data_IF_315128550122
#
_entry.id   IF_315128550122
#
_cell.length_a   1.000
_cell.length_b   1.000
_cell.length_c   1.000
_cell.angle_alpha   90.00
_cell.angle_beta   90.00
_cell.angle_gamma   90.00
#
_symmetry.space_group_name_H-M   'P 1'
#
loop_
_entity.id
_entity.type
_entity.pdbx_description
1 polymer ?
#
# COMPACT_ATOMS: atom_id res chain seq x y z
N UNK A 1 -21.20 -23.99 8.98
CA UNK A 1 -21.50 -22.62 7.93
C UNK A 1 -21.95 -21.64 9.08
N UNK A 2 -22.78 -21.40 9.76
CA UNK A 2 -23.16 -20.16 10.36
C UNK A 2 -22.24 -19.65 11.64
N UNK A 3 -21.23 -20.89 12.42
CA UNK A 3 -20.88 -20.57 13.41
C UNK A 3 -19.01 -19.80 12.58
N UNK A 4 -18.79 -20.43 11.90
CA UNK A 4 -17.34 -19.75 10.98
C UNK A 4 -18.37 -18.35 10.42
N UNK A 5 -18.86 -17.85 9.78
CA UNK A 5 -20.03 -16.57 9.45
C UNK A 5 -19.86 -15.82 10.93
N UNK A 6 -19.88 -16.11 11.62
CA UNK A 6 -20.40 -15.19 12.94
C UNK A 6 -19.04 -14.75 13.57
N UNK A 7 -18.26 -15.77 13.48
CA UNK A 7 -16.43 -15.30 13.89
C UNK A 7 -16.23 -14.24 12.89
N UNK A 8 -15.89 -14.87 11.52
CA UNK A 8 -15.62 -13.94 10.37
C UNK A 8 -15.83 -12.57 10.52
N UNK A 9 -17.37 -12.15 11.04
CA UNK A 9 -17.67 -10.49 11.08
C UNK A 9 -17.80 -9.87 12.40
N UNK A 10 -17.68 -11.17 13.52
CA UNK A 10 -17.22 -10.49 14.87
C UNK A 10 -15.63 -10.02 14.83
N UNK A 11 -15.02 -10.13 13.98
CA UNK A 11 -12.88 -10.60 13.74
C UNK A 11 -12.84 -9.34 12.95
N UNK A 12 -14.15 -9.01 12.30
CA UNK A 12 -13.99 -8.33 10.92
C UNK A 12 -12.44 -6.78 11.09
N UNK A 13 -12.90 -6.11 12.03
CA UNK A 13 -11.40 -5.00 12.84
C UNK A 13 -10.06 -5.65 12.78
N UNK A 14 -9.72 -7.08 13.25
CA UNK A 14 -8.72 -7.71 13.32
C UNK A 14 -8.20 -8.45 12.05
N UNK A 15 -9.30 -8.75 11.60
CA UNK A 15 -8.74 -9.01 9.92
C UNK A 15 -8.07 -7.90 9.39
N UNK A 16 -9.02 -7.02 9.42
CA UNK A 16 -8.97 -5.45 8.54
C UNK A 16 -7.44 -5.23 8.94
N UNK A 17 -6.86 -4.78 10.36
CA UNK A 17 -6.18 -4.63 11.06
C UNK A 17 -4.92 -4.90 10.43
N UNK A 18 -5.16 -6.44 10.49
CA UNK A 18 -3.88 -7.75 10.17
C UNK A 18 -3.58 -7.22 8.29
N UNK A 19 -4.80 -6.69 7.67
CA UNK A 19 -4.57 -6.91 6.57
C UNK A 19 -3.61 -5.21 6.04
N UNK A 20 -4.07 -3.99 6.57
CA UNK A 20 -3.64 -3.23 6.44
C UNK A 20 -2.17 -3.26 7.13
N UNK A 21 -1.59 -3.84 8.06
CA UNK A 21 -0.34 -3.70 8.29
C UNK A 21 0.36 -4.83 7.58
N UNK A 22 0.31 -5.82 6.62
CA UNK A 22 0.50 -6.21 5.64
C UNK A 22 1.25 -5.71 4.78
N UNK A 23 0.01 -4.78 3.99
CA UNK A 23 -0.13 -4.31 3.00
C UNK A 23 0.90 -2.80 2.95
N UNK A 24 1.06 -2.20 3.87
CA UNK A 24 1.49 -1.18 4.67
C UNK A 24 3.10 -1.48 4.24
N UNK A 25 3.50 -2.62 5.10
CA UNK A 25 4.86 -2.92 5.14
C UNK A 25 5.37 -3.40 4.40
N UNK A 26 4.65 -4.29 3.31
CA UNK A 26 5.12 -4.74 1.62
C UNK A 26 5.24 -3.68 1.21
N UNK A 27 4.54 -2.37 1.08
CA UNK A 27 4.56 -1.29 0.21
C UNK A 27 5.97 -0.76 0.62
N UNK A 28 6.21 -0.47 2.00
CA UNK A 28 7.24 0.09 2.59
C UNK A 28 8.51 -0.71 2.10
N UNK A 29 8.41 -1.53 2.16
CA UNK A 29 9.64 -2.50 1.60
C UNK A 29 10.04 -2.30 0.36
N UNK A 30 9.16 -2.23 -0.63
CA UNK A 30 9.32 -1.64 -2.10
C UNK A 30 9.90 0.10 -2.13
N UNK A 31 9.72 0.77 -1.25
CA UNK A 31 10.29 2.35 -1.33
C UNK A 31 11.69 1.59 -0.59
N UNK A 32 11.56 1.38 0.39
CA UNK A 32 12.86 0.52 0.78
C UNK A 32 14.23 0.61 -0.07
N UNK A 33 13.63 -0.44 -1.58
CA UNK A 33 14.72 -0.93 -2.13
C UNK A 33 14.80 -0.19 -3.11
N UNK A 34 13.91 0.75 -3.75
CA UNK A 34 14.25 2.05 -4.64
C UNK A 34 15.10 3.20 -3.81
N UNK A 35 14.75 3.40 -2.34
CA UNK A 35 15.59 4.84 -1.84
C UNK A 35 16.67 3.79 -1.73
N UNK A 36 17.07 3.03 -0.69
CA UNK A 36 18.39 2.25 -0.42
C UNK A 36 18.95 1.24 -0.78
N UNK A 37 18.25 0.77 -1.66
CA UNK A 37 18.78 -0.88 -2.07
C UNK A 37 19.05 -1.76 -0.92
N UNK A 38 18.02 -1.97 -0.05
CA UNK A 38 17.52 -2.11 0.84
C UNK A 38 17.10 -4.14 0.12
N UNK A 39 16.45 -5.12 0.70
CA UNK A 39 16.43 -6.61 -0.14
C UNK A 39 16.66 -7.08 -1.22
N UNK A 40 17.84 -6.66 -1.62
CA UNK A 40 18.47 -6.71 -2.72
C UNK A 40 18.05 -5.83 -4.10
N UNK A 41 17.57 -4.77 -3.48
CA UNK A 41 17.04 -4.15 -5.01
C UNK A 41 18.43 -2.96 -5.43
N UNK A 42 18.43 -2.19 -6.05
CA UNK A 42 18.89 -1.24 -6.66
C UNK A 42 18.56 0.13 -6.48
N UNK A 43 19.55 0.73 -5.31
CA UNK A 43 19.28 2.08 -4.74
C UNK A 43 18.87 3.20 -6.51
N UNK A 44 17.81 3.99 -6.24
CA UNK A 44 17.64 5.29 -7.41
C UNK A 44 18.99 6.07 -7.33
N UNK A 45 19.56 5.86 -8.63
CA UNK A 45 20.72 7.27 -8.63
C UNK A 45 20.58 8.38 -8.57
N UNK A 46 19.04 9.09 -8.58
CA UNK A 46 18.24 10.31 -8.42
C UNK A 46 17.14 10.42 -7.66
N UNK A 47 17.01 10.64 -6.51
CA UNK A 47 15.82 10.79 -5.52
C UNK A 47 14.77 11.70 -6.25
N UNK A 48 15.25 12.79 -7.27
CA UNK A 48 14.17 13.76 -7.92
C UNK A 48 13.70 13.40 -9.42
N UNK A 49 13.96 11.96 -9.76
CA UNK A 49 13.37 10.87 -10.67
C UNK A 49 12.35 10.79 -10.07
N UNK A 50 11.30 10.32 -11.12
CA UNK A 50 10.02 9.55 -11.01
C UNK A 50 9.95 8.14 -9.86
N UNK A 51 10.75 7.58 -10.45
CA UNK A 51 11.45 6.08 -9.45
C UNK A 51 11.21 7.05 -7.93
N UNK A 52 12.37 7.95 -7.60
CA UNK A 52 12.82 8.13 -6.37
C UNK A 52 11.70 8.51 -6.08
N UNK A 53 10.48 9.54 -6.31
CA UNK A 53 9.24 10.12 -5.59
C UNK A 53 7.97 8.59 -5.40
N UNK A 54 8.38 7.75 -6.28
CA UNK A 54 7.76 6.78 -5.95
C UNK A 54 8.40 6.00 -5.13
N UNK A 55 9.83 5.90 -4.68
CA UNK A 55 10.27 5.31 -3.56
C UNK A 55 9.76 6.13 -2.50
N UNK A 56 9.75 7.38 -2.18
CA UNK A 56 9.05 7.96 -0.81
C UNK A 56 7.90 7.78 -0.71
N UNK A 57 6.16 7.84 -1.71
CA UNK A 57 5.19 7.32 -1.53
C UNK A 57 5.10 5.58 -1.01
N UNK A 58 5.80 5.22 -1.91
CA UNK A 58 5.92 3.45 -0.88
C UNK A 58 6.64 3.52 0.10
N UNK A 59 7.60 4.31 0.39
CA UNK A 59 8.32 3.97 1.91
C UNK A 59 7.50 4.00 2.93
N UNK A 60 7.25 6.03 3.07
CA UNK A 60 6.62 6.50 3.99
C UNK A 60 5.26 6.23 3.89
N UNK A 61 4.55 5.97 2.78
CA UNK A 61 3.18 5.86 2.74
C UNK A 61 2.79 4.27 3.56
N UNK A 62 3.81 3.53 2.72
CA UNK A 62 3.55 2.42 3.55
C UNK A 62 3.70 1.89 5.19
N UNK A 63 4.57 3.31 5.84
CA UNK A 63 4.72 3.32 7.49
C UNK A 63 3.57 3.18 7.86
N UNK A 64 2.86 4.95 7.33
CA UNK A 64 1.92 5.61 7.04
C UNK A 64 0.88 5.05 7.61
N UNK A 65 0.59 3.83 6.46
CA UNK A 65 -0.66 2.68 5.94
C UNK A 65 -0.58 1.93 7.32
N UNK A 66 0.81 1.27 7.18
CA UNK A 66 0.74 -0.16 8.99
C UNK A 66 0.67 0.62 10.04
N UNK A 67 0.92 1.97 10.49
CA UNK A 67 0.53 2.58 11.46
C UNK A 67 -0.80 3.15 11.57
N UNK A 68 -1.71 3.11 10.74
CA UNK A 68 -2.75 3.98 11.08
C UNK A 68 -2.82 5.20 10.64
N UNK A 69 -1.70 6.07 10.11
CA UNK A 69 -1.45 7.34 10.49
C UNK A 69 -1.52 7.77 8.92
N UNK A 70 -2.66 8.91 9.14
CA UNK A 70 -2.90 9.83 7.76
C UNK A 70 -3.33 8.12 6.64
N UNK A 71 -4.01 7.71 7.36
CA UNK A 71 -4.33 6.63 6.56
C UNK A 71 -4.65 6.71 4.70
N UNK A 72 -6.32 7.22 4.93
CA UNK A 72 -6.56 7.69 3.70
C UNK A 72 -5.98 8.40 2.63
N UNK A 73 -5.23 9.50 3.29
CA UNK A 73 -4.37 10.11 2.58
C UNK A 73 -2.90 9.16 2.17
N UNK A 74 -2.52 8.52 2.85
CA UNK A 74 -1.15 7.75 2.25
C UNK A 74 -1.82 6.68 1.05
N UNK A 75 -3.28 6.44 1.29
CA UNK A 75 -3.49 5.25 0.53
C UNK A 75 -4.10 5.91 -0.99
N UNK A 76 -4.13 7.16 -0.81
CA UNK A 76 -4.87 7.84 -2.23
C UNK A 76 -3.36 8.47 -2.99
N UNK A 77 -2.19 8.36 -1.97
CA UNK A 77 -0.93 8.18 -2.90
C UNK A 77 -0.19 7.64 -3.31
N UNK A 78 -0.91 6.12 -2.63
CA UNK A 78 -0.72 5.02 -2.81
C UNK A 78 -1.49 4.27 -4.35
N UNK A 79 -2.84 4.63 -4.45
CA UNK A 79 -3.77 5.01 -5.72
C UNK A 79 -2.78 5.30 -6.74
N UNK A 80 -2.79 6.17 -6.38
CA UNK A 80 -1.56 7.41 -8.04
C UNK A 80 -0.37 6.75 -7.99
N UNK A 81 0.73 6.40 -6.93
CA UNK A 81 2.02 5.76 -7.48
C UNK A 81 1.61 4.35 -8.20
N UNK A 82 0.26 3.45 -7.81
CA UNK A 82 0.46 2.63 -8.96
C UNK A 82 -0.58 2.56 -9.81
N UNK A 83 -1.41 3.31 -10.32
CA UNK A 83 -1.98 3.84 -11.53
C UNK A 83 -0.45 4.27 -12.48
N UNK A 84 0.43 5.13 -11.85
CA UNK A 84 1.47 5.12 -12.29
C UNK A 84 2.87 4.42 -12.86
N UNK A 85 2.75 3.14 -11.82
CA UNK A 85 3.58 2.35 -12.15
C UNK A 85 3.00 1.57 -13.04
N UNK A 86 1.81 0.89 -13.09
CA UNK A 86 1.59 0.49 -14.22
C UNK A 86 1.51 0.66 -15.70
N UNK A 87 1.10 1.79 -15.66
CA UNK A 87 0.93 3.16 -17.43
C UNK A 87 2.67 2.97 -17.87
N UNK A 88 3.24 3.36 -16.92
CA UNK A 88 4.99 3.78 -17.07
C UNK A 88 5.93 2.37 -17.31
N UNK A 89 5.88 1.28 -16.49
CA UNK A 89 6.32 0.36 -15.99
C UNK A 89 5.49 -1.03 -16.37
N UNK A 90 4.74 -1.20 -17.07
CA UNK A 90 4.10 -2.45 -16.98
C UNK A 90 3.08 -2.41 -18.97
N UNK A 91 2.37 -1.38 -18.66
CA UNK A 91 1.58 -1.38 -19.75
C UNK A 91 2.29 -0.76 -21.73
N UNK A 92 3.10 -0.97 -21.26
CA UNK A 92 3.97 -0.58 -22.50
C UNK A 92 4.60 -2.24 -23.00
N UNK A 93 4.50 -3.40 -22.06
CA UNK A 93 4.95 -4.50 -22.09
C UNK A 93 3.40 -5.24 -23.08
N UNK A 94 2.36 -4.52 -22.64
CA UNK A 94 0.90 -4.90 -23.17
C UNK A 94 -0.39 -4.96 -21.99
N UNK A 95 -1.02 -5.07 -22.33
CA UNK A 95 -2.17 -4.30 -21.18
C UNK A 95 -2.88 -5.19 -20.33
N UNK A 96 -1.99 -6.68 -20.01
CA UNK A 96 -2.50 -7.72 -19.34
C UNK A 96 -2.06 -8.01 -17.96
N UNK A 97 -2.28 -7.44 -17.04
CA UNK A 97 -1.56 -7.85 -16.02
C UNK A 97 -0.01 -9.05 -15.55
N UNK A 98 -0.94 -10.40 -16.20
CA UNK A 98 -0.14 -11.42 -15.65
C UNK A 98 0.70 -11.91 -16.57
N UNK A 99 0.66 -11.00 -18.23
CA UNK A 99 2.05 -10.70 -19.20
C UNK A 99 2.45 -9.86 -19.22
N UNK A 100 2.45 -8.71 -18.38
CA UNK A 100 3.61 -7.53 -18.39
C UNK A 100 3.97 -7.34 -16.86
N UNK A 101 4.00 -8.35 -16.41
CA UNK A 101 4.13 -8.73 -14.38
C UNK A 101 3.92 -7.54 -13.84
N UNK A 102 2.64 -6.64 -14.24
CA UNK A 102 2.13 -5.67 -13.35
C UNK A 102 1.34 -6.46 -12.25
N UNK A 103 0.66 -7.75 -12.29
CA UNK A 103 -0.15 -7.76 -10.95
C UNK A 103 -0.28 -7.04 -9.74
N UNK A 104 1.09 -7.35 -9.12
CA UNK A 104 0.79 -6.14 -7.90
C UNK A 104 0.84 -5.35 -7.74
N UNK A 105 1.37 -4.47 -8.77
CA UNK A 105 0.64 -3.36 -8.66
C UNK A 105 -0.84 -3.23 -8.83
N UNK A 106 -1.67 -3.51 -10.11
CA UNK A 106 -3.43 -4.01 -9.77
C UNK A 106 -3.67 -4.09 -8.16
N UNK A 107 -2.84 -5.41 -7.65
CA UNK A 107 -3.18 -5.90 -6.25
C UNK A 107 -3.11 -4.55 -5.55
N UNK A 108 -2.34 -4.08 -5.07
CA UNK A 108 -1.95 -2.69 -4.19
C UNK A 108 -2.85 -2.09 -4.53
N UNK A 109 -2.91 -1.74 -5.83
CA UNK A 109 -4.16 -0.95 -6.52
C UNK A 109 -5.67 -0.63 -5.68
N UNK A 110 -5.97 -2.21 -5.89
CA UNK A 110 -6.99 -3.04 -5.51
C UNK A 110 -7.28 -2.68 -3.81
N UNK A 111 -5.99 -2.55 -3.01
CA UNK A 111 -5.94 -2.69 -1.46
C UNK A 111 -6.56 -1.27 -1.15
N UNK A 112 -5.65 -0.11 -1.64
CA UNK A 112 -5.23 0.90 -1.30
C UNK A 112 -7.07 1.44 -1.40
N UNK A 113 -7.53 1.36 -2.71
CA UNK A 113 -8.87 1.58 -2.80
C UNK A 113 -10.01 1.20 -1.58
N UNK A 114 -9.72 -0.25 -0.90
CA UNK A 114 -9.85 -0.62 0.59
C UNK A 114 -9.89 0.11 1.66
N UNK A 115 -8.55 0.62 1.83
CA UNK A 115 -7.79 1.28 2.59
C UNK A 115 -8.31 2.76 2.95
N UNK A 116 -8.31 3.34 1.48
CA UNK A 116 -9.05 4.97 1.36
C UNK A 116 -10.48 5.01 1.40
N UNK A 117 -11.08 4.09 1.72
CA UNK A 117 -12.44 3.41 2.06
C UNK A 117 -13.22 3.88 3.50
N UNK A 118 -11.76 2.36 3.93
CA UNK A 118 -11.60 1.99 5.36
C UNK A 118 -11.26 3.06 6.29
N UNK A 119 -10.14 3.74 6.40
CA UNK A 119 -8.88 4.55 6.93
C UNK A 119 -8.69 3.55 7.96
N UNK A 120 -7.98 4.03 8.75
CA UNK A 120 -7.32 3.22 9.99
C UNK A 120 -8.05 2.26 10.86
N UNK A 121 -9.64 2.96 10.62
CA UNK A 121 -10.62 1.94 11.21
C UNK A 121 -9.83 1.64 13.14
N UNK A 122 -9.83 0.31 13.57
CA UNK A 122 -9.46 0.05 14.80
C UNK A 122 -8.11 0.18 15.04
N UNK A 123 -7.16 0.22 16.04
CA UNK A 123 -5.98 -0.01 16.17
C UNK A 123 -5.23 1.19 15.17
N UNK A 124 -5.35 2.46 14.66
CA UNK A 124 -4.54 3.75 14.26
C UNK A 124 -4.10 4.25 14.60
N UNK A 125 -3.41 5.29 14.90
CA UNK A 125 -2.98 6.47 15.08
C UNK A 125 -3.97 7.18 15.09
N UNK A 126 -4.71 7.60 13.86
CA UNK A 126 -5.49 8.11 13.41
C UNK A 126 -6.78 8.54 14.41
N UNK A 127 -6.98 7.51 15.24
CA UNK A 127 -7.91 7.50 16.02
C UNK A 127 -7.53 8.40 17.65
N UNK A 128 -6.26 8.68 17.74
CA UNK A 128 -5.15 9.10 18.71
C UNK A 128 -6.28 10.51 18.64
N UNK A 129 -5.62 11.14 17.31
CA UNK A 129 -6.55 12.58 16.72
C UNK A 129 -7.51 12.75 16.49
N UNK A 130 -8.38 12.39 16.73
CA UNK A 130 -9.82 11.92 16.61
C UNK A 130 -10.59 12.44 17.83
N UNK A 131 -10.04 12.52 18.86
CA UNK A 131 -10.71 12.44 20.17
C UNK A 131 -10.32 13.89 20.67
N UNK A 132 -9.77 15.04 20.13
CA UNK A 132 -9.58 16.12 20.43
C UNK A 132 -10.12 17.16 19.56
#
# INVERSE_FOLDING_TARGET
MKKVVNFLKGNESNFYFAFRVIVGLMFMQHGAQKLFGAFGGDAVETYFSLFGLAGFIEFFGGLMIAFGLLTRVAALFGIADMIGAYSIAHFPQGWIPITNKGELAVLYFAAFLIIAVHGAKKFGLDNFFKKN
#
